data_IF_024010188445
#
_entry.id   IF_024010188445
#
_cell.length_a   1.000
_cell.length_b   1.000
_cell.length_c   1.000
_cell.angle_alpha   90.00
_cell.angle_beta   90.00
_cell.angle_gamma   90.00
#
_symmetry.space_group_name_H-M   'P 1'
#
loop_
_entity.id
_entity.type
_entity.pdbx_description
1 polymer ?
#
# COMPACT_ATOMS: atom_id res chain seq x y z
N UNK A 1 1.01 -4.07 16.40
CA UNK A 1 1.17 -3.72 14.92
C UNK A 1 1.60 -4.50 14.35
N UNK A 2 3.33 -4.75 14.25
CA UNK A 2 4.10 -5.42 13.13
C UNK A 2 3.57 -6.96 13.32
N UNK A 3 3.98 -7.42 14.76
CA UNK A 3 3.58 -8.75 14.91
C UNK A 3 1.75 -9.09 14.76
N UNK A 4 0.79 -8.09 14.40
CA UNK A 4 -0.20 -8.27 14.07
C UNK A 4 -0.64 -8.66 12.76
N UNK A 5 0.27 -8.24 11.99
CA UNK A 5 0.24 -8.66 10.46
C UNK A 5 1.00 -9.23 10.20
N UNK A 6 1.67 -9.95 10.70
CA UNK A 6 2.80 -11.38 10.97
C UNK A 6 2.22 -12.40 10.88
N UNK A 7 1.07 -12.34 12.00
CA UNK A 7 0.25 -13.34 12.47
C UNK A 7 -0.27 -14.25 11.59
N UNK A 8 -0.61 -15.09 11.58
CA UNK A 8 -1.61 -16.62 11.30
C UNK A 8 -3.02 -16.12 10.92
N UNK A 9 -3.37 -15.03 12.27
CA UNK A 9 -5.18 -14.69 12.52
C UNK A 9 -5.41 -13.77 11.04
N UNK A 10 -6.34 -14.16 10.56
CA UNK A 10 -7.11 -13.08 9.70
C UNK A 10 -7.76 -11.82 10.19
N UNK A 11 -8.72 -11.90 11.59
CA UNK A 11 -8.72 -10.80 12.43
C UNK A 11 -7.79 -9.93 13.00
N UNK A 12 -6.83 -10.67 13.38
CA UNK A 12 -5.59 -9.90 13.63
C UNK A 12 -4.80 -9.05 12.50
N UNK A 13 -5.10 -9.79 11.45
CA UNK A 13 -4.14 -9.11 10.37
C UNK A 13 -4.48 -7.87 10.11
N UNK A 14 -6.13 -8.03 10.06
CA UNK A 14 -6.95 -7.23 9.10
C UNK A 14 -6.71 -5.89 10.56
N UNK A 15 -6.47 -5.97 11.79
CA UNK A 15 -6.98 -4.84 12.69
C UNK A 15 -5.70 -4.50 12.59
N UNK A 16 -4.80 -5.07 12.45
CA UNK A 16 -3.46 -4.56 12.70
C UNK A 16 -3.01 -3.83 11.59
N UNK A 17 -3.46 -4.00 10.07
CA UNK A 17 -3.57 -3.40 8.95
C UNK A 17 -4.14 -1.77 9.22
N UNK A 18 -5.57 -2.16 9.83
CA UNK A 18 -6.49 -0.70 9.65
C UNK A 18 -5.50 -0.20 10.47
N UNK A 19 -5.26 -0.48 11.66
CA UNK A 19 -4.08 0.48 12.70
C UNK A 19 -2.74 1.13 12.03
N UNK A 20 -2.28 0.20 10.70
CA UNK A 20 -1.29 0.99 9.91
C UNK A 20 -1.80 2.29 9.04
N UNK A 21 -3.07 2.06 8.59
CA UNK A 21 -3.78 2.80 8.10
C UNK A 21 -4.07 3.96 8.29
N UNK A 22 -5.00 3.89 9.64
CA UNK A 22 -5.21 4.68 10.50
C UNK A 22 -4.35 5.76 11.03
N UNK A 23 -3.05 5.38 11.29
CA UNK A 23 -1.54 6.00 11.83
C UNK A 23 -1.35 6.92 10.34
N UNK A 24 -1.16 6.01 9.36
CA UNK A 24 -0.66 6.86 8.04
C UNK A 24 -1.73 8.10 7.76
N UNK A 25 -3.02 8.41 8.25
CA UNK A 25 -3.91 9.05 7.66
C UNK A 25 -3.97 10.14 8.66
N UNK A 26 -3.08 10.39 9.35
CA UNK A 26 -3.12 11.65 10.27
C UNK A 26 -2.21 12.64 9.99
N UNK A 27 -2.98 13.87 9.98
CA UNK A 27 -2.97 15.16 9.11
C UNK A 27 -1.23 15.70 9.56
N UNK A 28 -0.94 15.22 10.38
CA UNK A 28 0.30 16.06 10.97
C UNK A 28 1.44 15.08 11.20
N UNK A 29 2.54 15.21 9.98
CA UNK A 29 3.57 14.11 10.60
C UNK A 29 3.40 12.73 11.09
N UNK A 30 2.52 12.46 9.93
CA UNK A 30 2.42 10.83 9.45
C UNK A 30 3.88 10.07 9.69
N UNK A 31 3.61 9.18 10.60
CA UNK A 31 5.02 8.20 10.67
C UNK A 31 5.73 7.49 9.75
N UNK A 32 5.31 7.49 8.69
CA UNK A 32 5.95 6.88 7.19
C UNK A 32 6.88 6.56 7.39
N UNK A 33 8.11 7.01 7.43
CA UNK A 33 9.87 6.11 7.79
C UNK A 33 9.87 4.87 8.81
N UNK A 34 8.97 5.05 9.97
CA UNK A 34 8.90 4.18 10.82
C UNK A 34 8.24 3.38 10.56
N UNK A 35 7.18 3.44 9.57
CA UNK A 35 6.48 2.18 9.13
C UNK A 35 6.90 1.16 8.03
N UNK A 36 7.71 2.34 7.42
CA UNK A 36 8.90 1.50 6.87
C UNK A 36 9.89 0.61 7.00
N UNK A 37 10.70 1.64 8.21
CA UNK A 37 11.82 0.79 8.81
C UNK A 37 11.11 -0.41 9.44
N UNK A 38 10.25 -0.51 10.08
CA UNK A 38 9.53 -1.92 10.67
C UNK A 38 9.14 -2.90 9.98
N UNK A 39 9.35 -2.62 8.33
CA UNK A 39 9.25 -4.20 7.43
C UNK A 39 8.13 -4.11 7.15
N UNK A 40 6.95 -3.34 7.54
CA UNK A 40 5.60 -3.11 6.95
C UNK A 40 5.23 -3.11 5.42
N UNK A 41 5.93 -2.47 4.79
CA UNK A 41 5.80 -2.57 2.96
C UNK A 41 5.59 -3.79 2.35
N UNK A 42 6.97 -4.63 2.59
CA UNK A 42 6.46 -6.11 1.95
C UNK A 42 5.11 -6.59 2.56
N UNK A 43 4.76 -6.95 3.36
CA UNK A 43 3.58 -7.40 3.91
C UNK A 43 2.28 -6.74 3.38
N UNK A 44 2.22 -5.76 2.94
CA UNK A 44 1.05 -4.98 2.65
C UNK A 44 0.88 -5.47 1.00
N UNK A 45 2.06 -5.65 0.65
CA UNK A 45 2.18 -6.12 -0.77
C UNK A 45 1.87 -7.43 -1.15
N UNK A 46 2.00 -8.26 -0.01
CA UNK A 46 1.60 -9.41 0.13
C UNK A 46 0.57 -9.50 0.09
N UNK A 47 -0.81 -8.69 1.02
CA UNK A 47 -2.13 -8.75 1.53
C UNK A 47 -2.85 -7.88 0.18
N UNK A 48 -2.07 -7.08 -0.85
CA UNK A 48 -2.83 -7.17 -2.22
C UNK A 48 -2.40 -8.20 -2.81
N UNK A 49 -2.17 -9.00 -2.96
CA UNK A 49 -2.31 -10.90 -3.72
C UNK A 49 -3.68 -11.39 -3.13
N UNK A 50 -4.14 -11.21 -2.06
CA UNK A 50 -5.17 -12.20 -1.29
C UNK A 50 -6.17 -11.84 -1.49
N UNK A 51 -6.63 -12.13 -2.70
CA UNK A 51 -7.73 -12.03 -3.75
C UNK A 51 -9.47 -12.23 -2.93
N UNK A 52 -8.70 -13.27 -2.10
CA UNK A 52 -10.23 -13.57 -0.96
C UNK A 52 -10.75 -12.60 -0.14
N UNK A 53 -10.18 -11.34 0.37
CA UNK A 53 -10.29 -10.65 1.14
C UNK A 53 -9.46 -9.28 0.89
N UNK A 54 -10.79 -8.94 0.14
CA UNK A 54 -10.88 -7.34 -0.56
C UNK A 54 -11.06 -5.88 0.85
N UNK A 55 -11.54 -6.80 1.72
CA UNK A 55 -11.41 -5.85 3.17
C UNK A 55 -9.94 -5.82 3.08
N UNK A 56 -9.07 -6.26 3.69
CA UNK A 56 -7.68 -6.43 3.85
C UNK A 56 -7.14 -5.74 2.30
N UNK A 57 -7.46 -6.30 1.67
CA UNK A 57 -6.85 -5.57 0.18
C UNK A 57 -7.10 -4.55 0.19
N UNK A 58 -8.12 -3.69 0.01
CA UNK A 58 -8.37 -2.23 0.79
C UNK A 58 -7.57 -1.35 1.83
N UNK A 59 -7.59 -1.91 3.22
CA UNK A 59 -6.64 -1.22 4.09
C UNK A 59 -5.29 -1.38 3.78
N UNK A 60 -4.56 -2.37 3.18
CA UNK A 60 -3.61 -2.10 2.50
C UNK A 60 -3.01 -1.19 1.78
N UNK A 61 -4.28 -1.42 0.53
CA UNK A 61 -3.73 -0.61 -0.57
C UNK A 61 -3.72 1.38 -0.13
N UNK A 62 -4.74 1.57 1.15
CA UNK A 62 -5.15 2.53 1.24
C UNK A 62 -3.75 2.53 2.52
N UNK A 63 -3.29 2.34 3.10
CA UNK A 63 -1.71 2.32 3.59
C UNK A 63 -0.59 2.63 2.89
N UNK A 64 -0.70 2.00 1.50
CA UNK A 64 0.22 2.08 0.75
C UNK A 64 0.36 3.07 0.02
N UNK A 65 -0.92 3.99 -0.26
CA UNK A 65 -1.17 5.11 -1.07
C UNK A 65 -0.93 6.19 -0.21
N UNK A 66 -1.05 6.22 1.04
CA UNK A 66 0.06 7.23 1.60
C UNK A 66 1.45 7.42 2.14
N UNK A 67 1.91 6.26 1.73
CA UNK A 67 3.04 6.00 2.09
C UNK A 67 3.76 6.93 0.56
N UNK A 68 3.02 6.38 -0.51
CA UNK A 68 3.85 6.62 -1.91
C UNK A 68 2.92 8.43 -2.01
N UNK A 69 2.22 8.83 -0.69
CA UNK A 69 2.48 10.60 -0.99
C UNK A 69 3.53 11.03 -0.21
N UNK A 70 3.91 10.30 0.19
CA UNK A 70 5.74 11.02 0.78
C UNK A 70 6.69 11.29 0.25
N UNK A 71 7.73 11.03 0.87
CA UNK A 71 8.93 12.20 -0.35
C UNK A 71 9.19 10.99 -1.25
N UNK A 72 9.90 11.26 -1.92
CA UNK A 72 10.82 10.21 -3.28
C UNK A 72 11.14 8.90 -2.47
N UNK A 73 11.95 9.17 -1.56
CA UNK A 73 12.28 7.91 -1.01
C UNK A 73 11.47 7.18 -0.27
N UNK A 74 10.18 7.60 0.15
CA UNK A 74 9.16 6.84 0.52
C UNK A 74 8.36 6.24 -0.70
N UNK A 75 8.15 7.20 -1.54
CA UNK A 75 7.64 6.48 -3.03
C UNK A 75 8.49 5.39 -3.22
N UNK A 76 9.71 5.00 -3.33
CA UNK A 76 10.80 4.30 -3.58
C UNK A 76 10.20 3.33 -3.12
N UNK A 77 10.30 2.78 -1.60
CA UNK A 77 10.27 2.34 -0.55
C UNK A 77 9.25 0.69 -1.19
N UNK A 78 7.81 1.80 -1.60
CA UNK A 78 6.66 1.23 -2.37
C UNK A 78 7.08 0.36 -3.61
N UNK A 79 7.85 1.24 -4.63
CA UNK A 79 8.01 0.50 -5.85
C UNK A 79 9.04 -0.61 -5.58
N UNK A 80 9.66 -0.40 -4.56
CA UNK A 80 11.19 -1.54 -4.42
C UNK A 80 10.87 -2.77 -3.89
N UNK A 81 9.19 -2.90 -3.28
CA UNK A 81 8.96 -3.87 -3.06
C UNK A 81 7.86 -4.76 -3.88
N UNK A 82 7.83 -4.16 -4.92
CA UNK A 82 7.05 -4.65 -6.28
C UNK A 82 5.75 -4.38 -6.42
N UNK A 83 5.36 -3.37 -5.97
CA UNK A 83 3.62 -3.50 -6.01
C UNK A 83 3.07 -2.69 -7.20
N UNK A 84 3.81 -2.13 -7.96
CA UNK A 84 3.16 -1.42 -9.38
C UNK A 84 2.36 -2.68 -9.81
N UNK A 85 2.98 -3.81 -10.30
CA UNK A 85 2.18 -4.93 -11.49
C UNK A 85 0.97 -5.14 -10.45
N UNK A 86 1.39 -5.07 -8.70
CA UNK A 86 -0.12 -5.69 -7.75
C UNK A 86 -1.36 -4.55 -8.06
N UNK A 87 -0.76 -3.11 -8.08
CA UNK A 87 -1.53 -2.64 -8.23
C UNK A 87 -2.65 -2.12 -9.78
N UNK A 88 -1.18 -2.68 -10.83
CA UNK A 88 -2.09 -2.52 -12.08
C UNK A 88 -3.17 -3.68 -12.09
N UNK A 89 -2.73 -5.42 -11.73
CA UNK A 89 -3.27 -5.60 -11.53
C UNK A 89 -5.23 -5.72 -10.84
N UNK A 90 -5.06 -5.12 -9.65
CA UNK A 90 -6.35 -4.37 -8.83
C UNK A 90 -7.19 -3.76 -9.71
N UNK A 91 -6.56 -2.78 -10.60
CA UNK A 91 -7.51 -2.25 -10.98
C UNK A 91 -8.37 -3.26 -12.28
N UNK A 92 -8.27 -4.46 -12.12
CA UNK A 92 -9.69 -5.59 -12.50
C UNK A 92 -10.28 -6.29 -11.54
N UNK A 93 -10.02 -5.44 -9.88
CA UNK A 93 -10.77 -6.25 -9.13
C UNK A 93 -12.13 -5.94 -9.27
N UNK A 94 -13.31 -6.88 -8.65
CA UNK A 94 -14.29 -6.65 -8.46
C UNK A 94 -15.25 -6.19 -7.14
N UNK A 95 -14.22 -5.39 -6.66
CA UNK A 95 -14.54 -4.49 -5.48
C UNK A 95 -14.22 -2.98 -5.99
N UNK A 96 -15.16 -2.34 -6.05
CA UNK A 96 -15.03 -0.55 -6.28
C UNK A 96 -13.77 -0.02 -5.69
N UNK A 97 -13.89 -0.15 -4.02
CA UNK A 97 -13.29 0.54 -3.17
C UNK A 97 -11.46 -0.03 -3.49
N UNK A 98 -11.19 -1.54 -3.86
CA UNK A 98 -10.01 -1.51 -4.38
C UNK A 98 -9.38 -1.01 -5.64
N UNK A 99 -10.18 -1.08 -6.43
CA UNK A 99 -9.88 -0.37 -7.88
C UNK A 99 -9.65 0.97 -7.71
N UNK A 100 -10.15 1.81 -6.32
CA UNK A 100 -10.03 2.93 -6.61
C UNK A 100 -8.63 3.59 -5.59
N UNK A 101 -8.49 2.76 -4.55
CA UNK A 101 -7.06 2.72 -3.93
C UNK A 101 -6.00 2.55 -4.95
N UNK A 102 -6.49 1.70 -5.81
CA UNK A 102 -5.53 0.66 -6.38
C UNK A 102 -4.63 2.20 -7.95
N UNK A 103 -5.98 2.81 -8.42
CA UNK A 103 -5.79 3.83 -9.33
C UNK A 103 -4.86 5.16 -8.34
N UNK A 104 -5.45 5.16 -7.21
CA UNK A 104 -4.80 6.45 -6.43
C UNK A 104 -3.59 6.13 -6.22
N UNK A 105 -3.04 4.42 -5.70
CA UNK A 105 -1.56 4.39 -5.19
C UNK A 105 -0.47 4.66 -6.69
N UNK A 106 -1.20 4.28 -8.01
CA UNK A 106 -0.68 4.14 -9.14
C UNK A 106 -0.39 5.95 -9.59
N UNK A 107 -1.28 6.75 -9.09
CA UNK A 107 -1.64 7.89 -9.24
C UNK A 107 -0.34 8.96 -8.54
N UNK A 108 -0.12 8.62 -7.31
CA UNK A 108 0.68 8.79 -6.50
C UNK A 108 2.31 8.85 -6.89
N UNK A 109 2.24 7.50 -7.01
CA UNK A 109 3.66 6.94 -7.79
C UNK A 109 3.90 7.41 -8.79
N UNK A 110 2.77 7.48 -10.25
CA UNK A 110 3.55 7.74 -11.43
C UNK A 110 3.83 10.23 -10.87
N UNK A 111 3.16 10.07 -9.82
CA UNK A 111 3.11 11.79 -10.11
C UNK A 111 4.75 12.30 -9.53
N UNK A 112 5.00 11.26 -8.64
CA UNK A 112 6.40 12.04 -8.11
C UNK A 112 7.79 11.80 -8.98
N UNK A 113 7.72 11.24 -10.41
CA UNK A 113 8.86 11.39 -10.83
C UNK A 113 8.47 11.09 -12.41
N UNK A 114 9.33 11.62 -13.60
CA UNK A 114 9.19 11.25 -14.83
C UNK A 114 9.51 9.30 -15.12
N UNK A 115 10.28 9.44 -13.75
CA UNK A 115 11.19 7.72 -13.83
C UNK A 115 9.89 7.32 -13.62
N UNK A 116 9.18 7.50 -12.63
CA UNK A 116 7.89 6.63 -12.01
C UNK A 116 6.80 6.38 -12.60
N UNK A 117 6.90 7.62 -13.14
CA UNK A 117 5.82 7.88 -14.32
C UNK A 117 5.96 6.57 -15.46
N UNK A 118 7.18 6.86 -16.05
CA UNK A 118 7.27 5.73 -17.26
C UNK A 118 7.48 4.34 -16.56
N UNK A 119 8.11 3.87 -15.41
CA UNK A 119 7.71 2.61 -14.79
C UNK A 119 6.50 2.32 -14.93
N UNK A 120 5.07 3.09 -14.21
CA UNK A 120 3.98 2.75 -14.41
C UNK A 120 3.31 2.60 -15.82
N UNK A 121 4.03 3.53 -16.33
CA UNK A 121 2.99 3.07 -18.30
C UNK A 121 3.86 1.67 -18.74
N UNK A 122 4.99 1.38 -18.49
CA UNK A 122 5.46 -0.04 -19.12
C UNK A 122 5.37 -1.57 -18.25
N UNK A 123 4.43 -1.34 -16.94
CA UNK A 123 4.34 -2.21 -16.68
C UNK A 123 2.96 -3.16 -16.90
#
# INVERSE_FOLDING_TARGET
>A
MIAGINSTDAATQFQATQQFRKLLSIEQSPPIQEVIQCGAVPRFVEFLRDFSRPDLQFEAAWALTNIASGTPDQTRAVIDAQSVPVFVQLLSSQNDDVREQAVWALGNIAGDSPDCRNLVLTV
#
